data_IF_522416543751
#
_entry.id   IF_522416543751
#
_cell.length_a   1.000
_cell.length_b   1.000
_cell.length_c   1.000
_cell.angle_alpha   90.00
_cell.angle_beta   90.00
_cell.angle_gamma   90.00
#
_symmetry.space_group_name_H-M   'P 1'
#
loop_
_entity.id
_entity.type
_entity.pdbx_description
1 polymer ?
#
# COMPACT_ATOMS: atom_id res chain seq x y z
N UNK A 1 3.14 -8.09 -8.07
CA UNK A 1 4.55 -7.80 -8.68
C UNK A 1 5.60 -6.67 -8.68
N UNK A 2 6.22 -7.04 -7.79
CA UNK A 2 7.59 -6.28 -7.76
C UNK A 2 9.12 -5.41 -9.25
N UNK A 3 9.17 -5.09 -9.25
CA UNK A 3 9.94 -4.56 -10.24
C UNK A 3 11.56 -3.83 -9.82
N UNK A 4 11.95 -4.42 -9.56
CA UNK A 4 13.61 -4.02 -9.14
C UNK A 4 13.64 -2.74 -10.17
N UNK A 5 14.44 -2.16 -10.03
CA UNK A 5 15.05 -0.96 -10.79
C UNK A 5 16.13 -0.53 -10.35
N UNK A 6 17.02 0.19 -11.03
CA UNK A 6 18.73 0.67 -10.80
C UNK A 6 18.21 2.01 -8.89
N UNK A 7 17.25 2.54 -8.53
CA UNK A 7 17.31 2.99 -7.50
C UNK A 7 16.44 1.91 -6.52
N UNK A 8 16.29 0.56 -7.22
CA UNK A 8 15.85 -0.17 -5.69
C UNK A 8 14.69 -1.13 -6.14
N UNK A 9 14.15 -2.10 -5.36
CA UNK A 9 13.32 -2.75 -5.46
C UNK A 9 11.91 -1.78 -5.65
N UNK A 10 10.91 -1.54 -6.66
CA UNK A 10 9.62 -1.20 -6.88
C UNK A 10 8.71 -1.83 -6.38
N UNK A 11 7.82 -1.47 -5.49
CA UNK A 11 6.62 -2.08 -5.11
C UNK A 11 5.55 -1.38 -5.73
N UNK A 12 4.02 -1.88 -6.24
CA UNK A 12 3.24 -1.40 -6.90
C UNK A 12 1.82 -2.82 -5.77
N UNK A 13 0.76 -2.46 -5.11
CA UNK A 13 -0.33 -3.26 -4.77
C UNK A 13 -1.16 -2.61 -4.61
N UNK A 14 -2.47 -3.04 -4.37
CA UNK A 14 -3.68 -2.86 -3.93
C UNK A 14 -4.25 -3.65 -3.09
N UNK A 15 -4.18 -2.71 -1.71
CA UNK A 15 -4.46 -3.62 -0.41
C UNK A 15 -5.66 -3.46 -0.36
N UNK A 16 -6.53 -4.78 0.61
CA UNK A 16 -7.76 -4.75 1.11
C UNK A 16 -7.84 -4.45 2.61
N UNK A 17 -8.50 -3.61 2.79
CA UNK A 17 -8.67 -3.43 4.76
C UNK A 17 -9.82 -3.89 5.21
N UNK A 18 -9.71 -4.49 6.09
CA UNK A 18 -10.65 -5.27 7.22
C UNK A 18 -10.46 -4.87 8.87
N UNK A 19 -11.69 -4.27 8.93
CA UNK A 19 -11.70 -3.66 10.76
C UNK A 19 -12.95 -3.91 11.35
N UNK A 20 -12.94 -4.10 12.77
CA UNK A 20 -13.90 -4.02 13.64
C UNK A 20 -14.26 -2.50 14.05
N UNK A 21 -13.53 -1.98 14.37
CA UNK A 21 -13.65 -0.28 14.89
C UNK A 21 -14.39 0.98 14.02
N UNK A 22 -15.32 1.35 14.66
CA UNK A 22 -16.57 2.17 13.94
C UNK A 22 -15.75 3.59 13.66
N UNK A 23 -14.68 3.88 14.13
CA UNK A 23 -13.47 5.09 13.38
C UNK A 23 -13.11 4.81 12.10
N UNK A 24 -12.78 3.34 11.77
CA UNK A 24 -12.27 2.92 10.24
C UNK A 24 -13.02 2.34 9.69
N UNK A 25 -14.66 2.04 9.77
CA UNK A 25 -15.31 1.35 8.68
C UNK A 25 -15.05 1.75 7.46
N UNK A 26 -15.30 3.52 6.88
CA UNK A 26 -14.65 3.93 5.42
C UNK A 26 -13.63 3.20 5.13
N UNK A 27 -12.69 1.88 5.82
CA UNK A 27 -11.55 1.87 4.63
C UNK A 27 -12.15 0.14 4.39
N UNK A 28 -12.88 -0.45 4.52
CA UNK A 28 -13.73 -1.44 4.30
C UNK A 28 -13.99 -1.56 2.51
N UNK A 29 -14.47 -0.29 2.32
CA UNK A 29 -15.24 0.31 0.98
C UNK A 29 -14.32 0.98 0.32
N UNK A 30 -12.93 1.20 0.79
CA UNK A 30 -11.88 2.00 -0.33
C UNK A 30 -11.34 1.43 -1.10
N UNK A 31 -11.03 1.37 -2.46
CA UNK A 31 -10.38 0.90 -3.17
C UNK A 31 -9.06 1.58 -2.62
N UNK A 32 -7.84 1.48 -2.72
CA UNK A 32 -6.59 2.25 -2.54
C UNK A 32 -5.66 1.01 -3.66
N UNK A 33 -4.36 2.35 -3.76
CA UNK A 33 -2.95 1.59 -4.19
C UNK A 33 -2.07 2.21 -3.32
N UNK A 34 -1.19 0.98 -3.16
CA UNK A 34 0.02 0.94 -2.42
C UNK A 34 1.21 1.42 -3.11
N UNK A 35 2.28 2.57 -3.30
CA UNK A 35 3.55 2.74 -4.08
C UNK A 35 4.48 3.18 -3.08
N UNK A 36 5.52 1.72 -3.23
CA UNK A 36 6.61 2.23 -2.49
C UNK A 36 7.93 1.58 -2.82
N UNK A 37 8.93 1.28 -1.93
CA UNK A 37 10.10 0.17 -2.12
C UNK A 37 11.10 -0.42 -1.11
N UNK A 38 11.91 -1.01 -1.23
CA UNK A 38 12.54 -1.18 -0.58
C UNK A 38 13.50 -0.91 0.34
N UNK A 39 13.77 -0.54 1.53
CA UNK A 39 15.12 0.26 2.36
C UNK A 39 15.55 -0.80 2.99
N UNK A 40 16.69 -1.32 2.93
CA UNK A 40 17.14 -2.43 3.89
C UNK A 40 16.31 -3.48 3.67
N UNK A 41 16.22 -4.02 4.94
CA UNK A 41 15.25 -4.92 5.14
C UNK A 41 13.85 -5.08 5.44
N UNK A 42 13.53 -3.28 5.12
CA UNK A 42 12.22 -3.02 5.12
C UNK A 42 11.32 -2.47 4.11
N UNK A 43 10.62 -2.46 4.47
CA UNK A 43 9.12 -1.88 2.37
C UNK A 43 8.80 -0.36 3.64
N UNK A 44 9.26 0.44 2.59
CA UNK A 44 8.32 1.67 2.68
C UNK A 44 7.59 2.27 1.90
N UNK A 45 6.52 2.69 2.29
CA UNK A 45 5.08 2.89 1.30
C UNK A 45 4.18 4.03 1.44
N UNK A 46 3.76 4.51 0.78
CA UNK A 46 2.23 5.53 0.98
C UNK A 46 1.28 4.52 0.33
N UNK A 47 -0.10 5.19 0.44
CA UNK A 47 -1.15 4.52 0.30
C UNK A 47 -2.21 5.65 -0.03
N UNK A 48 -2.99 5.30 -1.10
CA UNK A 48 -3.69 6.75 -1.83
C UNK A 48 -4.79 6.21 -1.70
N UNK A 49 -5.89 6.73 -1.40
CA UNK A 49 -7.41 6.46 -1.98
C UNK A 49 -7.51 6.52 -3.29
N UNK A 50 -8.50 5.82 -3.90
CA UNK A 50 -9.12 5.96 -5.32
C UNK A 50 -10.20 6.67 -5.04
N UNK A 51 -10.55 8.00 -6.01
CA UNK A 51 -11.83 8.39 -6.44
C UNK A 51 -12.76 8.05 -7.64
#
# INVERSE_FOLDING_TARGET
MGQTTNAGASLRTAPLFETGDSRYVWLRRLEAVRVGERVGTAVKYDVYALK
#
